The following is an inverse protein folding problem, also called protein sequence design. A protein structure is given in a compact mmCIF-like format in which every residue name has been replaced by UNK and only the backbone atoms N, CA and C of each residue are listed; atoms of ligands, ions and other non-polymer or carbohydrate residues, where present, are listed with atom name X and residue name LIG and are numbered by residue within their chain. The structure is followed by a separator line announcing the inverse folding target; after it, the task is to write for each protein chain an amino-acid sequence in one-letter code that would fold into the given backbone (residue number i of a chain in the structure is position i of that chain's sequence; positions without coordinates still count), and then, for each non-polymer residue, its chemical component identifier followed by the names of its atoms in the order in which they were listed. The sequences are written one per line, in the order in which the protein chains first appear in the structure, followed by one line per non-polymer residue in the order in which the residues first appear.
data_IF_188860712279
#
_entry.id   IF_188860712279
#
_cell.length_a   1.000
_cell.length_b   1.000
_cell.length_c   1.000
_cell.angle_alpha   90.00
_cell.angle_beta   90.00
_cell.angle_gamma   90.00
#
_symmetry.space_group_name_H-M   'P 1'
#
loop_
_entity.id
_entity.type
_entity.pdbx_description
1 polymer ?
#
# COMPACT_ATOMS: atom_id res chain seq x y z
N UNK A 1 -13.94 13.99 -30.63
CA UNK A 1 -12.22 13.43 -30.23
C UNK A 1 -12.51 12.92 -28.68
N UNK A 2 -11.82 11.56 -28.60
CA UNK A 2 -11.94 10.57 -27.54
C UNK A 2 -11.14 11.28 -26.85
N UNK A 3 -11.32 12.09 -25.47
CA UNK A 3 -10.69 12.28 -24.40
C UNK A 3 -9.95 10.83 -23.76
N UNK A 4 -8.41 10.87 -23.80
CA UNK A 4 -7.79 9.58 -23.53
C UNK A 4 -7.93 9.08 -22.07
N UNK A 5 -8.25 8.19 -21.75
CA UNK A 5 -8.98 7.52 -20.17
C UNK A 5 -7.47 8.31 -19.85
N UNK A 6 -8.09 8.63 -18.46
CA UNK A 6 -6.77 9.47 -17.53
C UNK A 6 -5.82 8.11 -16.93
N UNK A 7 -4.86 8.31 -17.28
CA UNK A 7 -3.52 7.66 -16.02
C UNK A 7 -3.90 6.70 -15.50
N UNK A 8 -4.01 5.38 -15.82
CA UNK A 8 -3.69 4.25 -14.65
C UNK A 8 -2.28 3.95 -14.53
N UNK A 9 -1.50 4.78 -14.57
CA UNK A 9 -0.03 4.73 -14.44
C UNK A 9 -0.11 4.77 -12.79
N UNK A 10 -0.62 5.68 -11.84
CA UNK A 10 -0.72 5.75 -10.57
C UNK A 10 -1.12 4.33 -10.34
N UNK A 11 -2.26 3.73 -10.37
CA UNK A 11 -3.16 2.62 -9.64
C UNK A 11 -1.68 1.31 -10.08
N UNK A 12 -1.84 1.16 -11.22
CA UNK A 12 -0.34 -0.12 -11.55
C UNK A 12 0.50 -0.57 -10.21
N UNK A 13 1.02 1.30 -9.70
CA UNK A 13 2.34 1.26 -8.83
C UNK A 13 1.55 0.93 -7.65
N UNK A 14 0.44 1.51 -6.94
CA UNK A 14 -0.28 1.40 -5.72
C UNK A 14 -0.25 -0.27 -5.74
N UNK A 15 -1.30 -1.06 -6.47
CA UNK A 15 -1.50 -2.17 -7.07
C UNK A 15 0.26 -3.17 -6.59
N UNK A 16 1.13 -2.81 -6.69
CA UNK A 16 2.05 -3.55 -7.15
C UNK A 16 3.32 -3.46 -5.95
N UNK A 17 3.26 -1.92 -5.50
CA UNK A 17 3.91 -1.81 -4.02
C UNK A 17 2.91 -2.54 -2.69
N UNK A 18 1.32 -2.68 -3.35
CA UNK A 18 0.72 -3.53 -1.85
C UNK A 18 0.49 -5.06 -1.95
N UNK A 19 1.02 -5.30 -3.45
CA UNK A 19 1.30 -6.81 -3.68
C UNK A 19 2.76 -7.16 -2.73
N UNK A 20 3.74 -6.03 -3.17
CA UNK A 20 5.15 -6.37 -2.18
C UNK A 20 5.11 -6.71 -0.93
N UNK A 21 4.04 -5.71 -0.14
CA UNK A 21 3.25 -5.67 0.94
C UNK A 21 3.04 -7.23 1.44
N UNK A 22 2.12 -7.56 0.91
CA UNK A 22 1.26 -8.87 1.03
C UNK A 22 2.60 -10.04 1.26
N UNK A 23 3.05 -9.80 0.30
CA UNK A 23 3.93 -10.71 -0.32
C UNK A 23 5.15 -10.83 1.18
N UNK A 24 5.92 -9.68 1.50
CA UNK A 24 6.41 -9.67 2.53
C UNK A 24 6.03 -10.41 3.79
N UNK A 25 5.02 -9.91 4.26
CA UNK A 25 3.99 -10.42 5.22
C UNK A 25 3.79 -11.47 5.33
N UNK A 26 3.28 -12.18 3.89
CA UNK A 26 3.59 -13.66 4.12
C UNK A 26 4.59 -14.60 4.64
N UNK A 27 5.46 -13.87 3.40
CA UNK A 27 6.91 -14.71 3.66
C UNK A 27 7.57 -14.79 5.19
N UNK A 28 7.17 -13.80 6.55
CA UNK A 28 7.38 -13.36 7.49
C UNK A 28 6.37 -14.54 8.25
N UNK A 29 5.25 -14.60 7.80
CA UNK A 29 4.47 -15.62 8.60
C UNK A 29 4.81 -17.45 8.15
N UNK A 30 5.22 -17.46 7.12
CA UNK A 30 5.50 -18.96 6.73
C UNK A 30 6.93 -19.32 6.91
N UNK A 31 7.58 -18.25 7.52
CA UNK A 31 9.07 -18.41 8.20
C UNK A 31 8.18 -18.88 9.32
N UNK A 32 7.59 -17.67 10.25
CA UNK A 32 6.77 -18.44 11.91
C UNK A 32 6.32 -19.70 11.54
N UNK A 33 5.76 -20.25 10.83
CA UNK A 33 5.07 -21.51 10.31
C UNK A 33 6.25 -22.47 10.62
N UNK A 34 7.50 -22.12 9.56
CA UNK A 34 8.56 -23.50 9.28
C UNK A 34 9.31 -23.05 10.83
N UNK A 35 9.18 -22.42 11.76
CA UNK A 35 9.65 -22.65 12.85
C UNK A 35 8.80 -23.34 14.00
N UNK A 36 7.95 -24.10 13.68
CA UNK A 36 6.66 -24.64 13.80
C UNK A 36 5.63 -23.64 14.92
N UNK A 37 5.27 -22.26 14.54
CA UNK A 37 4.49 -21.92 15.50
C UNK A 37 2.76 -22.52 15.07
N UNK A 38 1.93 -22.65 15.68
CA UNK A 38 0.75 -22.72 15.50
C UNK A 38 0.03 -21.89 14.52
N UNK A 39 -1.23 -21.89 14.27
CA UNK A 39 -1.84 -21.52 12.96
C UNK A 39 -2.23 -19.75 13.42
N UNK A 40 -3.09 -20.10 14.59
CA UNK A 40 -3.16 -18.90 15.06
C UNK A 40 -1.70 -18.17 15.58
N UNK A 41 -0.78 -18.35 16.01
CA UNK A 41 0.52 -17.59 16.52
C UNK A 41 1.45 -17.05 14.99
N UNK A 42 0.86 -17.80 13.83
CA UNK A 42 1.94 -17.08 12.71
C UNK A 42 0.77 -16.39 12.20
N UNK A 43 -0.67 -15.94 12.21
CA UNK A 43 -1.39 -15.32 12.13
C UNK A 43 -1.32 -13.85 12.89
N UNK A 44 -1.10 -14.28 14.19
CA UNK A 44 -0.24 -13.08 14.65
C UNK A 44 0.91 -12.78 14.33
N UNK A 45 1.99 -13.34 14.30
CA UNK A 45 2.95 -12.71 14.08
C UNK A 45 3.04 -11.90 12.49
N UNK A 46 2.17 -12.70 11.42
CA UNK A 46 1.73 -11.71 10.25
C UNK A 46 1.09 -10.50 10.28
N UNK A 47 0.38 -10.35 11.20
CA UNK A 47 -0.48 -9.11 11.38
C UNK A 47 0.51 -8.18 12.24
N UNK A 48 1.33 -8.58 13.05
CA UNK A 48 2.92 -7.63 14.15
C UNK A 48 3.45 -7.42 12.81
N UNK A 49 3.86 -7.84 11.78
CA UNK A 49 4.93 -7.49 10.61
C UNK A 49 4.40 -6.83 9.72
N UNK A 50 2.65 -7.13 9.34
CA UNK A 50 2.28 -6.01 8.74
C UNK A 50 1.80 -4.63 9.67
N UNK A 51 1.68 -4.79 10.67
CA UNK A 51 1.77 -3.31 10.88
C UNK A 51 3.22 -2.62 11.15
N UNK A 52 4.11 -3.72 11.74
CA UNK A 52 5.50 -3.15 11.03
C UNK A 52 5.88 -2.14 10.18
N UNK A 53 5.78 -3.10 8.91
CA UNK A 53 5.63 -2.57 7.65
C UNK A 53 4.83 -1.44 6.94
N UNK A 54 3.49 -1.41 8.19
CA UNK A 54 2.90 -0.37 7.26
C UNK A 54 3.11 0.97 7.77
N UNK A 55 3.66 1.53 8.88
CA UNK A 55 4.94 2.47 8.69
C UNK A 55 5.67 3.05 7.61
N UNK A 56 6.08 2.13 7.08
CA UNK A 56 7.31 2.82 6.29
C UNK A 56 6.31 2.91 4.72
N UNK A 57 5.34 1.78 4.46
CA UNK A 57 4.50 1.96 3.44
C UNK A 57 3.41 3.02 3.43
N UNK A 58 2.81 3.50 4.19
CA UNK A 58 2.00 4.42 4.48
C UNK A 58 2.78 5.98 3.86
N UNK A 59 3.76 6.73 3.57
CA UNK A 59 4.18 7.66 2.83
C UNK A 59 4.47 7.09 1.14
N UNK A 60 4.50 5.80 1.10
CA UNK A 60 4.66 5.55 -0.17
C UNK A 60 3.58 5.43 -0.75
N UNK A 61 2.17 5.17 -0.04
CA UNK A 61 0.90 5.12 -0.53
C UNK A 61 0.26 6.30 -0.68
N UNK A 62 0.26 7.39 0.03
CA UNK A 62 0.33 8.80 0.09
C UNK A 62 1.11 9.66 -1.06
N UNK A 63 2.37 9.36 -1.63
CA UNK A 63 3.26 9.76 -2.46
C UNK A 63 2.37 9.18 -4.31
N UNK A 64 1.71 7.99 -4.22
CA UNK A 64 0.97 7.33 -5.17
C UNK A 64 0.02 7.94 -5.58
N UNK A 65 -0.81 7.91 -4.12
CA UNK A 65 -2.53 8.54 -4.45
C UNK A 65 -2.01 9.90 -5.16
N UNK A 66 -2.87 10.13 -6.36
CA UNK A 66 -3.09 11.00 -6.99
C UNK A 66 -3.72 12.25 -6.02
N UNK A 67 -3.01 13.25 -5.71
CA UNK A 67 -3.88 14.45 -4.76
C UNK A 67 -4.92 14.82 -5.63
N UNK A 68 -6.01 14.95 -4.72
CA UNK A 68 -7.22 15.13 -5.13
C UNK A 68 -7.23 16.46 -5.89
N UNK A 69 -7.61 16.30 -7.51
CA UNK A 69 -8.09 18.13 -7.73
C UNK A 69 -8.83 18.72 -7.22
N UNK A 70 -9.42 18.43 -6.16
CA UNK A 70 -10.34 19.09 -5.28
C UNK A 70 -9.47 20.26 -3.73
N UNK A 71 -8.18 20.43 -4.08
CA UNK A 71 -7.27 21.21 -3.72
C UNK A 71 -6.42 21.76 -4.60
N UNK A 72 -6.54 22.09 -5.68
CA UNK A 72 -6.45 22.92 -7.09
C UNK A 72 -7.14 24.63 -6.82
N UNK A 73 -8.23 24.21 -6.87
CA UNK A 73 -9.58 25.22 -7.41
C UNK A 73 -9.77 26.15 -5.76
N UNK A 74 -9.46 26.06 -4.51
CA UNK A 74 -9.16 26.54 -3.70
C UNK A 74 -8.00 27.80 -3.71
N UNK A 75 -7.13 27.12 -4.03
CA UNK A 75 -5.72 27.64 -4.33
C UNK A 75 -5.63 28.74 -5.45
N UNK A 76 -6.26 28.99 -6.51
CA UNK A 76 -6.39 29.99 -7.45
C UNK A 76 -7.59 30.90 -7.52
N UNK A 77 -8.81 30.71 -6.58
CA UNK A 77 -9.90 31.46 -6.48
C UNK A 77 -9.13 32.82 -5.24
N UNK A 78 -8.03 32.89 -5.13
CA UNK A 78 -6.88 34.01 -4.28
C UNK A 78 -5.83 34.66 -4.73
N UNK A 79 -5.48 34.21 -6.08
CA UNK A 79 -5.06 35.52 -6.95
C UNK A 79 -6.18 36.32 -7.75
#
# INVERSE_FOLDING_TARGET
MHESPASTHGYLRVVFVFWVYVALSGVVALGARSLGFSLGASFVVFLVAALLLAKPFLPLFRRYLPTAPHERETADSRQ
#
